data_IF_364506116607
#
_entry.id   IF_364506116607
#
_cell.length_a   1.000
_cell.length_b   1.000
_cell.length_c   1.000
_cell.angle_alpha   90.00
_cell.angle_beta   90.00
_cell.angle_gamma   90.00
#
_symmetry.space_group_name_H-M   'P 1'
#
loop_
_entity.id
_entity.type
_entity.pdbx_description
1 polymer ?
#
# COMPACT_ATOMS: atom_id res chain seq x y z
N UNK A 1 3.51 -8.80 24.28
CA UNK A 1 4.01 -7.65 24.30
C UNK A 1 3.44 -6.50 24.67
N UNK A 2 3.87 -5.98 25.88
CA UNK A 2 3.40 -4.57 26.14
C UNK A 2 4.04 -3.54 25.88
N UNK A 3 3.70 -2.27 25.87
CA UNK A 3 4.98 -1.58 25.86
C UNK A 3 3.81 -0.04 26.33
N UNK A 4 4.61 1.08 26.97
CA UNK A 4 4.30 2.35 26.87
C UNK A 4 4.65 3.87 25.61
N UNK A 5 3.83 3.99 24.71
CA UNK A 5 4.43 5.32 24.22
C UNK A 5 3.66 6.71 24.22
N UNK A 6 4.82 7.29 23.76
CA UNK A 6 4.10 8.96 24.03
C UNK A 6 3.72 9.35 22.72
N UNK A 7 2.57 9.83 22.51
CA UNK A 7 2.04 10.73 21.45
C UNK A 7 1.91 12.39 22.02
N UNK A 8 2.57 12.92 20.87
CA UNK A 8 2.39 14.42 21.79
C UNK A 8 2.99 14.23 23.28
N UNK A 9 2.50 14.96 24.29
CA UNK A 9 2.25 14.82 25.49
C UNK A 9 1.72 14.16 26.17
N UNK A 10 1.04 12.78 25.99
CA UNK A 10 0.19 11.81 26.36
C UNK A 10 0.68 10.53 26.00
N UNK A 11 0.60 9.56 27.07
CA UNK A 11 1.44 8.19 27.39
C UNK A 11 -0.02 7.48 27.38
N UNK A 12 0.50 6.19 26.03
CA UNK A 12 -0.63 5.38 25.70
C UNK A 12 0.13 3.77 25.70
N UNK A 13 -0.72 3.00 26.60
CA UNK A 13 -0.45 1.57 26.71
C UNK A 13 -0.91 0.79 25.62
N UNK A 14 -0.19 0.25 24.49
CA UNK A 14 -0.37 -0.88 23.75
C UNK A 14 -0.18 -2.26 24.31
N UNK A 15 -1.28 -2.94 23.40
CA UNK A 15 -0.96 -4.47 23.51
C UNK A 15 -0.49 -4.85 22.37
N UNK A 16 1.08 -5.52 21.74
CA UNK A 16 1.35 -5.87 20.83
C UNK A 16 0.35 -7.21 20.33
N UNK A 17 -0.12 -8.23 21.13
CA UNK A 17 -0.66 -9.54 21.10
C UNK A 17 -1.95 -9.07 20.33
N UNK A 18 -2.86 -7.82 20.91
CA UNK A 18 -3.54 -7.86 19.78
C UNK A 18 -3.62 -6.50 19.15
N UNK A 19 -2.77 -6.68 17.98
CA UNK A 19 -2.46 -6.44 16.65
C UNK A 19 -3.49 -6.63 15.95
N UNK A 20 -4.11 -5.96 14.79
CA UNK A 20 -4.98 -6.03 13.77
C UNK A 20 -3.26 -6.17 12.07
N UNK A 21 -3.95 -7.37 11.48
CA UNK A 21 -3.21 -7.60 10.25
C UNK A 21 -3.74 -7.06 9.19
N UNK A 22 -3.09 -5.93 8.84
CA UNK A 22 -3.42 -5.35 7.41
C UNK A 22 -3.35 -5.57 6.04
N UNK A 23 -2.06 -6.20 6.44
CA UNK A 23 -1.81 -6.95 4.73
C UNK A 23 -2.69 -7.74 4.11
N UNK A 24 -1.97 -7.82 2.68
CA UNK A 24 -2.45 -8.96 1.99
C UNK A 24 -0.79 -9.76 1.67
N UNK A 25 -1.65 -11.26 2.52
CA UNK A 25 -0.37 -11.85 2.38
C UNK A 25 0.38 -12.70 0.85
N UNK A 26 1.34 -12.51 0.63
CA UNK A 26 1.98 -13.27 -0.39
C UNK A 26 1.60 -14.41 -0.57
N UNK A 27 0.76 -15.47 -1.38
CA UNK A 27 -0.16 -16.71 -1.37
C UNK A 27 0.74 -17.08 -2.70
N UNK A 28 2.12 -17.41 -2.46
CA UNK A 28 2.98 -17.80 -3.12
C UNK A 28 2.03 -19.55 -3.58
N UNK A 29 1.51 -19.17 -5.13
CA UNK A 29 1.27 -20.20 -6.43
C UNK A 29 -0.07 -20.20 -6.23
N UNK A 30 -1.15 -19.41 -5.29
CA UNK A 30 -2.11 -19.37 -5.32
C UNK A 30 -2.78 -17.91 -5.01
N UNK A 31 -4.11 -17.67 -5.02
CA UNK A 31 -5.20 -16.20 -5.33
C UNK A 31 -3.98 -14.92 -5.13
N UNK A 32 -3.81 -14.00 -5.20
CA UNK A 32 -2.80 -13.14 -4.69
C UNK A 32 -3.36 -11.97 -5.71
N UNK A 33 -3.24 -10.53 -5.50
CA UNK A 33 -3.63 -9.31 -6.43
C UNK A 33 -3.21 -9.39 -7.56
N UNK A 34 -3.22 -8.34 -8.86
CA UNK A 34 -2.48 -8.28 -9.67
C UNK A 34 -2.86 -7.06 -9.84
N UNK A 35 -1.54 -6.13 -10.15
CA UNK A 35 -1.53 -5.02 -11.49
C UNK A 35 -0.73 -5.08 -12.52
N UNK A 36 -0.93 -4.91 -13.56
CA UNK A 36 -0.15 -4.41 -14.83
C UNK A 36 0.14 -6.05 -15.80
N UNK A 37 -0.55 -6.65 -14.99
CA UNK A 37 -0.52 -8.61 -15.65
C UNK A 37 0.76 -8.88 -15.75
N UNK A 38 1.26 -8.56 -14.09
CA UNK A 38 2.90 -9.53 -14.51
C UNK A 38 3.09 -10.33 -13.66
N UNK A 39 3.96 -11.40 -14.00
CA UNK A 39 3.91 -12.63 -13.65
C UNK A 39 3.22 -12.86 -12.30
N UNK A 40 3.06 -14.20 -11.82
CA UNK A 40 2.37 -14.39 -10.45
C UNK A 40 3.75 -14.70 -9.24
N UNK A 41 3.39 -14.17 -7.84
CA UNK A 41 4.27 -14.62 -7.08
C UNK A 41 4.17 -16.20 -7.06
N UNK A 42 5.21 -16.71 -7.24
CA UNK A 42 5.52 -18.30 -7.33
C UNK A 42 6.91 -18.41 -6.18
N UNK A 43 6.50 -20.35 -5.89
CA UNK A 43 7.22 -20.44 -4.94
C UNK A 43 8.16 -22.18 -5.75
N UNK A 44 9.21 -22.60 -5.61
CA UNK A 44 9.52 -23.60 -5.94
C UNK A 44 10.36 -24.13 -4.94
N UNK A 45 10.94 -25.36 -4.77
CA UNK A 45 11.97 -25.93 -4.67
C UNK A 45 13.65 -25.49 -4.83
N UNK A 46 14.09 -25.50 -4.25
CA UNK A 46 15.80 -25.39 -4.99
C UNK A 46 15.79 -26.63 -5.47
N UNK A 47 16.49 -26.73 -6.90
CA UNK A 47 16.84 -28.12 -7.52
C UNK A 47 18.39 -27.53 -8.14
N UNK A 48 19.44 -28.12 -7.58
CA UNK A 48 20.79 -28.26 -8.23
C UNK A 48 21.16 -30.17 -8.61
N UNK A 49 20.97 -30.44 -9.78
CA UNK A 49 21.12 -31.99 -9.98
C UNK A 49 20.60 -32.64 -8.86
N UNK A 50 21.44 -33.60 -8.34
CA UNK A 50 20.42 -34.52 -7.08
C UNK A 50 20.14 -33.83 -6.27
N UNK A 51 20.21 -32.61 -5.86
CA UNK A 51 19.54 -32.21 -4.63
C UNK A 51 18.25 -31.26 -5.08
N UNK A 52 17.20 -31.78 -4.14
CA UNK A 52 16.22 -31.36 -4.00
C UNK A 52 15.61 -30.82 -2.66
N UNK A 53 15.60 -29.53 -2.36
CA UNK A 53 15.07 -28.83 -1.34
C UNK A 53 13.41 -29.01 -0.78
N UNK A 54 13.40 -29.89 -1.00
CA UNK A 54 11.66 -30.31 -0.56
C UNK A 54 11.56 -32.05 -0.34
N UNK A 55 11.44 -32.15 1.37
CA UNK A 55 11.52 -33.38 2.13
C UNK A 55 10.49 -33.96 2.01
N UNK A 56 9.63 -33.45 0.83
CA UNK A 56 8.45 -34.19 0.76
C UNK A 56 8.70 -35.14 -0.91
N UNK A 57 9.91 -34.80 -1.74
CA UNK A 57 10.66 -35.47 -2.56
C UNK A 57 11.92 -35.70 -2.38
N UNK A 58 12.17 -36.45 -1.01
CA UNK A 58 13.22 -37.34 -0.83
C UNK A 58 14.98 -36.28 -0.25
N UNK A 59 14.30 -34.95 -0.50
CA UNK A 59 14.85 -33.60 -0.20
C UNK A 59 15.57 -33.95 1.58
N UNK A 60 16.55 -33.60 2.32
CA UNK A 60 17.11 -33.47 3.35
C UNK A 60 16.31 -32.25 4.55
N UNK A 61 16.22 -31.39 3.93
CA UNK A 61 15.17 -30.24 3.97
C UNK A 61 14.58 -29.26 2.86
N UNK A 62 13.76 -28.44 3.66
CA UNK A 62 12.90 -27.58 2.91
C UNK A 62 13.64 -25.92 2.67
N UNK A 63 13.64 -25.88 1.45
CA UNK A 63 14.27 -24.42 1.42
C UNK A 63 13.85 -24.15 -0.07
N UNK A 64 12.70 -23.12 -0.31
CA UNK A 64 12.24 -22.80 -1.52
C UNK A 64 12.61 -21.59 -2.33
N UNK A 65 12.62 -21.46 -3.91
CA UNK A 65 13.21 -20.12 -4.72
C UNK A 65 11.54 -19.12 -4.59
N UNK A 66 11.90 -18.33 -3.91
CA UNK A 66 11.06 -17.10 -4.61
C UNK A 66 10.94 -16.57 -5.70
N UNK A 67 10.16 -16.11 -6.10
CA UNK A 67 9.75 -15.08 -7.53
C UNK A 67 8.68 -14.41 -7.36
N UNK A 68 8.79 -13.15 -7.30
CA UNK A 68 7.53 -12.25 -7.15
C UNK A 68 8.09 -10.67 -7.71
N UNK A 69 7.53 -9.88 -7.86
CA UNK A 69 7.05 -8.89 -8.36
C UNK A 69 6.58 -7.45 -7.19
N UNK A 70 7.11 -7.25 -6.20
CA UNK A 70 6.65 -6.62 -4.81
C UNK A 70 5.38 -5.81 -4.96
N UNK A 71 5.52 -4.62 -5.96
CA UNK A 71 4.65 -3.46 -6.39
C UNK A 71 3.42 -4.43 -6.92
N UNK A 72 3.53 -5.52 -7.18
CA UNK A 72 1.75 -6.02 -8.08
C UNK A 72 1.28 -7.24 -7.22
N UNK A 73 2.50 -7.98 -6.24
CA UNK A 73 1.39 -8.95 -6.04
C UNK A 73 0.78 -9.15 -4.40
N UNK A 74 1.05 -7.74 -3.96
CA UNK A 74 1.00 -8.17 -2.65
C UNK A 74 0.87 -6.53 -2.14
N UNK A 75 0.64 -6.31 -0.44
CA UNK A 75 1.08 -5.34 0.41
C UNK A 75 2.49 -4.73 0.06
N UNK A 76 2.76 -3.59 -0.05
CA UNK A 76 4.15 -3.31 -0.11
C UNK A 76 4.30 -1.61 0.23
N UNK A 77 5.71 -1.61 0.82
CA UNK A 77 6.02 -0.16 0.41
C UNK A 77 6.68 0.53 -0.70
N UNK A 78 6.83 1.56 -0.91
CA UNK A 78 7.69 2.47 -2.01
C UNK A 78 8.60 3.58 -1.06
N UNK A 79 9.57 3.54 -1.62
CA UNK A 79 10.75 5.26 -1.01
C UNK A 79 10.42 5.80 -2.48
N UNK A 80 11.57 6.69 -2.67
CA UNK A 80 11.78 7.63 -3.56
C UNK A 80 12.52 7.04 -4.70
N UNK A 81 13.00 5.90 -4.58
CA UNK A 81 14.15 5.16 -5.17
C UNK A 81 13.31 4.16 -6.45
N UNK A 82 12.23 4.26 -6.09
CA UNK A 82 10.85 3.91 -6.99
C UNK A 82 10.81 4.69 -8.42
N UNK A 83 10.98 6.44 -7.96
CA UNK A 83 10.61 6.96 -9.06
C UNK A 83 11.73 7.77 -9.40
N UNK A 84 13.00 7.36 -8.89
CA UNK A 84 14.60 8.16 -9.69
C UNK A 84 14.89 6.98 -10.23
N UNK A 85 16.34 7.83 -10.89
CA UNK A 85 17.48 7.07 -11.32
C UNK A 85 18.22 6.45 -10.16
N UNK A 86 18.30 7.28 -9.56
CA UNK A 86 19.50 6.59 -7.69
C UNK A 86 18.42 5.62 -7.41
N UNK A 87 19.70 4.02 -6.82
CA UNK A 87 19.23 3.02 -5.97
C UNK A 87 18.82 3.75 -4.80
N UNK A 88 18.14 4.31 -4.18
CA UNK A 88 17.67 4.34 -2.92
C UNK A 88 16.75 3.74 -2.09
N UNK A 89 17.25 3.00 -1.09
CA UNK A 89 16.42 2.00 -0.64
C UNK A 89 15.91 2.49 0.97
N UNK A 90 14.78 1.09 0.81
CA UNK A 90 13.45 2.03 2.04
C UNK A 90 14.29 2.17 3.08
N UNK A 91 15.23 1.68 3.62
CA UNK A 91 16.19 1.44 4.59
C UNK A 91 16.82 2.86 5.06
N UNK A 92 16.68 3.87 4.34
CA UNK A 92 17.73 4.87 4.04
C UNK A 92 16.59 6.30 4.34
N UNK A 93 15.52 6.07 4.10
CA UNK A 93 13.66 6.47 4.68
C UNK A 93 13.42 6.08 5.81
N UNK A 94 13.09 5.13 5.95
CA UNK A 94 12.02 4.49 7.04
C UNK A 94 12.44 4.15 8.27
N UNK A 95 13.22 5.14 9.10
CA UNK A 95 13.86 5.51 10.19
C UNK A 95 12.94 4.99 11.87
N UNK A 96 11.50 4.92 11.45
CA UNK A 96 10.39 4.76 12.90
C UNK A 96 9.83 3.47 12.88
N UNK A 97 9.91 2.86 13.76
CA UNK A 97 9.03 1.13 13.84
C UNK A 97 7.65 2.04 13.58
N UNK A 98 7.10 2.43 14.76
CA UNK A 98 5.67 2.79 15.07
C UNK A 98 5.30 3.98 14.84
N UNK A 99 4.69 4.38 13.93
CA UNK A 99 3.82 5.54 13.45
C UNK A 99 2.67 5.73 13.99
N UNK A 100 2.21 7.37 14.83
CA UNK A 100 0.95 7.65 14.97
C UNK A 100 -0.23 7.47 13.71
N UNK A 101 -0.80 7.12 13.94
CA UNK A 101 -2.02 7.15 12.67
C UNK A 101 -3.19 6.82 12.73
N UNK A 102 -4.04 7.55 11.75
CA UNK A 102 -5.41 7.99 11.44
C UNK A 102 -5.85 6.59 10.75
N UNK A 103 -7.07 6.28 10.47
CA UNK A 103 -7.55 5.27 9.52
C UNK A 103 -8.97 6.32 9.24
N UNK A 104 -9.16 6.77 7.90
CA UNK A 104 -10.19 6.96 7.56
C UNK A 104 -10.92 5.71 6.16
N UNK A 105 -12.47 6.18 6.19
CA UNK A 105 -12.89 5.74 4.90
C UNK A 105 -13.45 6.58 4.03
N UNK A 106 -12.75 6.40 2.60
CA UNK A 106 -13.86 7.37 1.68
C UNK A 106 -14.69 6.60 0.62
N UNK A 107 -15.29 7.00 0.04
CA UNK A 107 -16.19 6.36 -0.80
C UNK A 107 -15.77 7.25 -2.46
N UNK A 108 -14.32 6.35 -3.39
CA UNK A 108 -14.28 7.49 -4.38
C UNK A 108 -15.39 7.95 -5.02
N UNK A 109 -15.13 8.92 -5.72
CA UNK A 109 -16.16 9.67 -6.47
C UNK A 109 -15.53 10.41 -8.28
N UNK A 110 -16.73 10.73 -8.81
CA UNK A 110 -16.18 11.31 -9.79
C UNK A 110 -15.82 13.23 -9.04
N UNK A 111 -15.25 13.85 -10.29
CA UNK A 111 -14.84 15.03 -9.33
C UNK A 111 -14.21 15.97 -11.02
N UNK A 112 -13.83 17.14 -10.83
CA UNK A 112 -13.30 18.32 -11.18
C UNK A 112 -12.35 18.87 -10.56
N UNK A 113 -11.98 18.01 -9.57
CA UNK A 113 -10.43 18.13 -9.24
C UNK A 113 -9.04 18.16 -10.22
N UNK A 114 -7.76 18.87 -10.25
CA UNK A 114 -7.04 18.65 -10.26
C UNK A 114 -6.14 17.21 -10.62
N UNK A 115 -5.94 16.72 -12.26
CA UNK A 115 -5.32 15.60 -12.08
C UNK A 115 -4.56 15.44 -13.31
N UNK A 116 -3.45 15.03 -13.81
CA UNK A 116 -2.55 15.16 -14.80
C UNK A 116 -2.80 13.21 -15.16
N UNK A 117 -2.96 12.86 -16.27
CA UNK A 117 -3.77 13.29 -17.38
C UNK A 117 -5.03 13.60 -16.71
N UNK A 118 -5.83 14.44 -17.92
CA UNK A 118 -7.29 15.12 -17.51
C UNK A 118 -7.95 13.74 -17.34
N UNK A 119 -9.01 14.14 -16.06
CA UNK A 119 -10.03 13.27 -15.56
C UNK A 119 -11.01 13.09 -16.60
N UNK A 120 -11.99 11.35 -17.01
CA UNK A 120 -12.65 11.28 -17.44
C UNK A 120 -13.67 10.40 -16.66
N UNK A 121 -15.34 10.25 -17.20
CA UNK A 121 -16.09 10.17 -16.74
C UNK A 121 -16.19 8.93 -15.68
N UNK A 122 -14.87 7.68 -16.27
CA UNK A 122 -14.96 6.28 -15.41
C UNK A 122 -13.91 6.30 -14.51
N UNK A 123 -13.52 7.51 -14.03
CA UNK A 123 -12.39 8.06 -12.90
C UNK A 123 -12.96 8.17 -11.88
N UNK A 124 -12.72 7.39 -10.85
CA UNK A 124 -13.14 7.29 -9.37
C UNK A 124 -12.18 7.70 -8.61
N UNK A 125 -11.68 9.31 -8.16
CA UNK A 125 -11.15 9.83 -7.35
C UNK A 125 -11.38 9.70 -5.82
N UNK A 126 -10.28 9.84 -5.05
CA UNK A 126 -10.12 10.58 -3.39
C UNK A 126 -9.94 11.67 -3.63
N UNK A 127 -11.04 12.74 -3.03
CA UNK A 127 -10.60 14.18 -3.17
C UNK A 127 -10.65 14.79 -2.22
N UNK A 128 -9.98 16.27 -2.07
CA UNK A 128 -9.65 16.98 -0.94
C UNK A 128 -10.73 17.08 -0.22
N UNK A 129 -11.79 17.69 -0.79
CA UNK A 129 -13.15 17.38 0.07
C UNK A 129 -13.39 16.69 0.27
N UNK A 130 -13.33 15.45 0.41
CA UNK A 130 -13.74 14.22 1.13
C UNK A 130 -12.36 13.89 2.64
N UNK A 131 -11.72 14.28 2.02
CA UNK A 131 -10.10 14.42 3.28
C UNK A 131 -11.02 15.63 4.58
N UNK A 132 -11.20 16.99 3.79
CA UNK A 132 -11.16 17.54 4.72
C UNK A 132 -12.76 17.40 5.51
N UNK A 133 -13.47 16.70 5.09
CA UNK A 133 -14.68 16.08 5.77
C UNK A 133 -14.61 15.11 6.80
N UNK A 134 -13.44 13.93 6.65
CA UNK A 134 -13.71 13.04 7.27
C UNK A 134 -12.30 13.51 8.52
N UNK A 135 -11.33 14.65 7.50
CA UNK A 135 -10.49 14.85 8.92
C UNK A 135 -10.35 15.91 10.07
N UNK A 136 -11.23 16.69 9.11
CA UNK A 136 -11.61 17.95 10.30
C UNK A 136 -11.82 18.08 11.99
N UNK A 137 -12.01 16.38 12.57
CA UNK A 137 -11.83 16.44 13.69
C UNK A 137 -11.06 15.52 14.42
N UNK A 138 -9.49 14.68 13.21
CA UNK A 138 -8.96 13.71 13.60
C UNK A 138 -8.15 14.52 14.55
N UNK A 139 -7.67 14.38 15.51
CA UNK A 139 -6.28 14.83 16.59
C UNK A 139 -5.05 14.51 15.64
N UNK A 140 -4.71 16.20 15.67
CA UNK A 140 -3.27 16.10 14.34
C UNK A 140 -2.29 15.17 15.01
N UNK A 141 -2.05 14.75 16.57
CA UNK A 141 -0.85 14.09 16.71
C UNK A 141 -1.11 12.62 16.56
N UNK A 142 -1.74 12.17 15.61
CA UNK A 142 -2.19 10.86 15.08
C UNK A 142 -2.24 11.02 13.46
N UNK A 143 -1.41 12.14 12.75
CA UNK A 143 -1.44 12.24 11.34
C UNK A 143 -0.52 12.48 10.90
N UNK A 144 0.78 11.64 11.45
CA UNK A 144 2.52 11.20 11.07
C UNK A 144 2.43 9.99 10.31
N UNK A 145 0.86 9.16 10.39
CA UNK A 145 0.36 8.45 8.86
C UNK A 145 -0.87 8.41 9.08
N UNK A 146 -1.34 8.40 7.96
CA UNK A 146 -2.85 8.61 7.10
C UNK A 146 -2.84 7.01 6.49
N UNK A 147 -4.05 6.55 7.10
CA UNK A 147 -4.46 5.34 6.40
C UNK A 147 -5.53 5.63 5.30
N UNK A 148 -6.15 5.20 4.41
CA UNK A 148 -7.20 5.64 3.77
C UNK A 148 -7.58 4.05 3.38
N UNK A 149 -9.19 4.03 3.83
CA UNK A 149 -9.69 2.50 3.45
C UNK A 149 -10.93 2.94 1.77
N UNK A 150 -10.64 2.25 1.14
CA UNK A 150 -11.73 3.03 -0.25
C UNK A 150 -12.95 2.22 0.03
N UNK A 151 -14.12 3.01 0.03
CA UNK A 151 -15.26 2.04 0.34
C UNK A 151 -15.91 1.68 -1.46
N UNK A 152 -16.81 1.15 -1.58
CA UNK A 152 -16.94 -0.67 -0.85
C UNK A 152 -15.71 -1.82 -0.73
N UNK A 153 -15.29 -1.58 0.42
CA UNK A 153 -13.93 -2.60 0.66
C UNK A 153 -14.03 -4.03 0.99
N UNK A 154 -14.63 -4.48 -0.17
CA UNK A 154 -14.68 -5.73 -0.97
C UNK A 154 -13.95 -6.94 -0.30
N UNK A 155 -14.00 -8.27 0.35
CA UNK A 155 -12.82 -8.80 0.25
C UNK A 155 -11.79 -9.18 -0.91
N UNK A 156 -13.18 -9.21 -2.18
CA UNK A 156 -12.28 -9.64 -3.61
C UNK A 156 -10.75 -8.88 -3.87
N UNK A 157 -10.85 -7.55 -3.24
CA UNK A 157 -9.44 -6.98 -2.93
C UNK A 157 -8.54 -8.09 -2.69
N UNK A 158 -8.13 -8.55 -2.16
CA UNK A 158 -7.01 -9.90 -1.92
C UNK A 158 -6.57 -10.38 -2.83
N UNK A 159 -7.56 -10.56 -3.30
CA UNK A 159 -6.95 -11.50 -4.98
C UNK A 159 -7.64 -10.96 -6.50
N UNK A 160 -7.83 -9.48 -6.25
CA UNK A 160 -8.06 -8.60 -7.56
C UNK A 160 -7.23 -8.45 -8.61
N UNK A 161 -7.29 -8.75 -9.82
CA UNK A 161 -6.69 -8.29 -11.29
C UNK A 161 -7.42 -6.90 -11.51
N UNK A 162 -5.81 -5.85 -11.17
CA UNK A 162 -6.39 -4.52 -11.41
C UNK A 162 -6.36 -3.76 -12.48
N UNK A 163 -6.26 -5.07 -13.75
CA UNK A 163 -6.25 -4.36 -14.88
C UNK A 163 -7.38 -4.62 -15.61
N UNK A 164 -8.14 -5.44 -14.76
CA UNK A 164 -9.80 -5.93 -14.72
C UNK A 164 -10.80 -4.82 -14.36
N UNK A 165 -10.41 -4.69 -13.15
CA UNK A 165 -11.13 -3.88 -11.97
C UNK A 165 -10.32 -3.03 -11.96
N UNK A 166 -10.60 -1.62 -12.63
CA UNK A 166 -9.65 -0.42 -12.53
C UNK A 166 -9.97 0.06 -10.67
N UNK A 167 -8.93 0.49 -10.11
CA UNK A 167 -8.70 1.36 -8.85
C UNK A 167 -9.25 2.81 -9.11
N UNK A 168 -9.44 2.96 -7.44
CA UNK A 168 -9.48 4.73 -7.33
C UNK A 168 -7.86 5.17 -7.70
N UNK A 169 -7.61 6.25 -7.41
CA UNK A 169 -6.29 6.90 -6.89
C UNK A 169 -7.29 8.41 -6.51
N UNK A 170 -5.45 9.04 -6.27
CA UNK A 170 -6.07 10.56 -5.28
C UNK A 170 -5.94 11.43 -6.39
N UNK A 171 -6.35 12.87 -6.21
CA UNK A 171 -6.32 13.83 -7.23
C UNK A 171 -5.23 15.07 -6.49
N UNK A 172 -4.54 15.75 -7.48
CA UNK A 172 -3.29 16.16 -6.62
C UNK A 172 -4.00 17.33 -5.75
N UNK A 173 -4.99 17.81 -5.73
CA UNK A 173 -5.62 18.55 -4.32
C UNK A 173 -5.51 17.56 -3.71
N UNK A 174 -6.18 16.77 -3.39
CA UNK A 174 -5.99 15.55 -2.31
C UNK A 174 -4.60 15.21 -1.83
N UNK A 175 -3.17 15.21 -2.83
CA UNK A 175 -2.27 14.81 -2.14
C UNK A 175 -1.90 16.14 -1.72
N UNK A 176 -1.73 16.90 -2.49
CA UNK A 176 -1.15 18.58 -1.69
C UNK A 176 -1.81 18.96 -0.19
N UNK A 177 -3.01 18.88 0.11
CA UNK A 177 -3.78 18.35 1.25
C UNK A 177 -2.93 17.60 2.13
N UNK A 178 -2.94 16.69 1.91
CA UNK A 178 -2.56 15.47 2.33
C UNK A 178 -0.99 16.02 3.32
N UNK A 179 -0.01 16.37 2.19
CA UNK A 179 1.52 17.07 2.68
C UNK A 179 1.14 18.33 3.64
N UNK A 180 0.14 19.16 3.63
CA UNK A 180 -0.35 20.02 4.05
C UNK A 180 -0.36 19.97 5.30
N UNK A 181 -1.14 18.83 5.68
CA UNK A 181 -1.41 18.39 6.58
C UNK A 181 -0.15 17.65 8.00
N UNK A 182 0.96 18.07 7.16
CA UNK A 182 2.11 16.99 7.89
C UNK A 182 2.10 15.16 7.92
N UNK A 183 1.19 14.86 7.31
CA UNK A 183 1.67 13.52 6.51
C UNK A 183 2.86 12.89 6.43
N UNK A 184 3.37 12.12 7.35
CA UNK A 184 4.56 11.58 6.23
C UNK A 184 4.39 9.82 6.27
N UNK A 185 3.48 9.13 6.20
CA UNK A 185 3.30 8.13 5.67
C UNK A 185 2.08 7.69 5.46
N UNK A 186 1.39 7.75 4.12
CA UNK A 186 0.60 7.68 3.60
C UNK A 186 0.54 6.04 3.21
N UNK A 187 -1.23 5.38 3.77
CA UNK A 187 -1.37 3.71 3.24
C UNK A 187 -2.54 3.37 2.84
N UNK A 188 -2.53 2.87 1.51
CA UNK A 188 -3.64 3.48 0.67
C UNK A 188 -3.99 1.61 0.56
N UNK A 189 -5.69 1.18 0.96
CA UNK A 189 -5.98 0.09 0.25
C UNK A 189 -5.99 -0.41 -1.79
N UNK A 190 -5.60 0.50 -2.17
CA UNK A 190 -5.42 0.42 -3.53
C UNK A 190 -3.74 0.16 -4.28
N UNK A 191 -3.19 -0.41 -5.31
CA UNK A 191 -2.34 -0.44 -5.74
C UNK A 191 -1.30 0.21 -6.02
N UNK A 192 -2.14 1.92 -6.43
CA UNK A 192 -1.20 3.12 -6.75
C UNK A 192 -1.83 4.12 -6.21
N UNK A 193 -1.32 5.06 -5.59
CA UNK A 193 -1.77 6.73 -5.53
C UNK A 193 -2.58 7.59 -6.83
N UNK A 194 -1.70 6.97 -8.00
CA UNK A 194 -1.95 6.90 -9.38
C UNK A 194 -2.84 6.44 -10.26
N UNK A 195 -3.58 7.19 -11.24
CA UNK A 195 -4.64 6.03 -11.95
C UNK A 195 -3.08 5.39 -12.58
N UNK A 196 -3.51 4.09 -12.78
CA UNK A 196 -3.09 2.72 -13.00
C UNK A 196 -1.65 3.17 -14.31
N UNK A 197 -2.61 3.54 -15.58
CA UNK A 197 -2.42 4.32 -16.95
C UNK A 197 -2.96 5.50 -16.78
N UNK A 198 -1.29 6.20 -16.54
CA UNK A 198 -1.38 7.72 -16.21
C UNK A 198 -0.37 8.43 -17.72
N UNK A 199 0.20 7.55 -18.55
CA UNK A 199 1.70 8.09 -19.12
C UNK A 199 2.50 8.40 -18.84
N UNK A 200 2.26 8.12 -17.33
CA UNK A 200 4.13 8.10 -16.69
C UNK A 200 4.48 9.32 -15.69
N UNK A 201 2.61 10.13 -15.99
CA UNK A 201 2.81 11.40 -15.06
C UNK A 201 3.63 11.65 -13.46
N UNK A 202 2.87 10.14 -13.00
CA UNK A 202 2.96 9.59 -11.41
C UNK A 202 2.71 11.44 -10.70
N UNK A 203 1.60 11.71 -10.96
CA UNK A 203 1.20 13.43 -10.67
C UNK A 203 1.36 13.21 -9.17
N UNK A 204 0.59 12.43 -8.92
CA UNK A 204 0.59 12.12 -6.97
C UNK A 204 1.68 11.33 -6.45
N UNK A 205 2.53 10.57 -6.96
CA UNK A 205 4.11 10.11 -6.64
C UNK A 205 4.76 11.50 -6.19
N UNK A 206 4.84 12.47 -7.36
CA UNK A 206 5.69 13.94 -7.55
C UNK A 206 5.21 14.60 -6.31
#
# INVERSE_FOLDING_TARGET
MKAEVEIGNKKYNVDFSKGIDISIPLNFNGEQPNTYGVERASSKPFQDGQFIGDTRKGGPCNFETYSFTIHCNGTHTECIGHITDERIDILSSLNEEMIPSSLISITPKMTNENYIPILNTENLVITKEDLELHLKDVNSKFLRGLIIRTLPNYESKKSRDYMKETPSFFSIDAMEYIVNLGVEHLLVDTPSVDRLLDEGNLSSHN
#
